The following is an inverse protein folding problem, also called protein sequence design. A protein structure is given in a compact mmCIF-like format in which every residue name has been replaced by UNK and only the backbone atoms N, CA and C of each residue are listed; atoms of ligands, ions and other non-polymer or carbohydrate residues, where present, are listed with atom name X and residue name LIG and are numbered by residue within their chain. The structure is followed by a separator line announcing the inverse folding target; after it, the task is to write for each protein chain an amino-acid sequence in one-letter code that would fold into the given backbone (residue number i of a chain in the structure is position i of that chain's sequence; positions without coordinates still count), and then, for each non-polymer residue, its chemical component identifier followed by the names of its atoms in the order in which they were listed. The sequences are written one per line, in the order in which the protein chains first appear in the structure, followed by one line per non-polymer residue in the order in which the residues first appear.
data_IF_979459936520
#
_entry.id   IF_979459936520
#
_cell.length_a   1.000
_cell.length_b   1.000
_cell.length_c   1.000
_cell.angle_alpha   90.00
_cell.angle_beta   90.00
_cell.angle_gamma   90.00
#
_symmetry.space_group_name_H-M   'P 1'
#
loop_
_entity.id
_entity.type
_entity.pdbx_description
1 polymer ?
#
# COMPACT_ATOMS: atom_id res chain seq x y z
N UNK A 1 1.69 4.56 -10.45
CA UNK A 1 2.85 3.65 -10.29
C UNK A 1 2.59 2.32 -11.26
N UNK A 2 0.93 1.76 -11.44
CA UNK A 2 1.61 0.51 -12.37
C UNK A 2 0.18 -0.14 -11.94
N UNK A 3 0.09 -0.88 -13.00
CA UNK A 3 -0.66 -2.16 -12.89
C UNK A 3 -0.19 -3.54 -12.47
N UNK A 4 -0.86 -4.33 -11.43
CA UNK A 4 -0.59 -5.33 -11.17
C UNK A 4 -1.76 -6.57 -10.74
N UNK A 5 -0.78 -7.82 -11.13
CA UNK A 5 -1.64 -8.98 -11.28
C UNK A 5 -1.86 -9.65 -9.96
N UNK A 6 -2.88 -9.10 -9.38
CA UNK A 6 -3.50 -9.94 -7.92
C UNK A 6 -4.26 -10.79 -7.84
N UNK A 7 -4.39 -11.99 -9.56
CA UNK A 7 -5.22 -13.25 -9.44
C UNK A 7 -4.61 -14.04 -8.67
N UNK A 8 -5.34 -15.34 -8.33
CA UNK A 8 -4.51 -16.04 -7.36
C UNK A 8 -4.40 -15.68 -5.78
N UNK A 9 -3.66 -14.40 -5.46
CA UNK A 9 -3.48 -13.85 -4.06
C UNK A 9 -4.68 -13.53 -3.32
N UNK A 10 -5.74 -13.31 -4.37
CA UNK A 10 -7.71 -12.63 -3.37
C UNK A 10 -8.08 -13.55 -4.54
N UNK A 11 -9.37 -13.94 -3.96
CA UNK A 11 -10.52 -14.55 -4.58
C UNK A 11 -11.38 -13.35 -5.30
N UNK A 12 -11.51 -12.12 -4.90
CA UNK A 12 -12.54 -11.43 -5.50
C UNK A 12 -11.69 -10.12 -6.49
N UNK A 13 -10.21 -10.41 -6.52
CA UNK A 13 -9.56 -9.50 -7.08
C UNK A 13 -8.35 -9.50 -8.44
N UNK A 14 -8.86 -9.06 -9.52
CA UNK A 14 -7.64 -10.69 -10.40
C UNK A 14 -6.77 -8.77 -10.66
N UNK A 15 -7.32 -7.70 -10.70
CA UNK A 15 -6.32 -6.00 -11.30
C UNK A 15 -6.22 -5.64 -10.03
N UNK A 16 -4.76 -5.17 -9.60
CA UNK A 16 -4.83 -3.64 -8.69
C UNK A 16 -4.13 -2.62 -10.07
N UNK A 17 -5.02 -1.54 -9.62
CA UNK A 17 -4.64 -0.29 -10.21
C UNK A 17 -3.72 0.50 -9.23
N UNK A 18 -2.75 1.01 -9.35
CA UNK A 18 -2.32 2.21 -8.43
C UNK A 18 -1.89 3.75 -9.26
N UNK A 19 -2.53 4.82 -9.13
CA UNK A 19 -2.37 5.63 -9.41
C UNK A 19 -1.38 7.05 -8.43
N UNK A 20 -1.10 8.04 -8.91
CA UNK A 20 -0.31 8.56 -8.75
C UNK A 20 0.03 10.34 -9.19
N UNK A 21 -0.70 11.54 -8.10
CA UNK A 21 -0.89 12.64 -8.77
C UNK A 21 -0.89 13.69 -7.62
N UNK A 22 -0.52 15.07 -8.03
CA UNK A 22 -0.54 15.97 -7.00
C UNK A 22 -2.01 16.38 -6.78
N UNK A 23 -2.83 16.10 -7.67
CA UNK A 23 -4.09 16.75 -7.61
C UNK A 23 -5.11 15.65 -7.77
N UNK A 24 -6.05 15.40 -6.32
CA UNK A 24 -6.87 14.40 -6.05
C UNK A 24 -7.98 13.66 -7.48
N UNK A 25 -8.20 15.32 -7.94
CA UNK A 25 -9.75 15.61 -8.98
C UNK A 25 -8.81 14.58 -10.55
N UNK A 26 -7.57 14.91 -10.42
CA UNK A 26 -6.77 14.10 -11.33
C UNK A 26 -6.61 12.14 -11.69
N UNK A 27 -6.96 12.20 -9.90
CA UNK A 27 -6.93 10.44 -9.60
C UNK A 27 -8.92 10.37 -10.04
N UNK A 28 -9.19 11.03 -9.93
CA UNK A 28 -10.71 10.66 -10.12
C UNK A 28 -11.53 10.74 -11.05
N UNK A 29 -10.70 10.85 -12.28
CA UNK A 29 -10.48 11.81 -13.09
C UNK A 29 -9.87 10.03 -13.90
N UNK A 30 -8.86 10.16 -13.71
CA UNK A 30 -8.25 8.78 -14.05
C UNK A 30 -9.01 7.33 -14.12
N UNK A 31 -9.90 7.09 -12.73
CA UNK A 31 -11.15 6.33 -12.17
C UNK A 31 -12.13 6.52 -13.30
N UNK A 32 -12.70 7.47 -13.58
CA UNK A 32 -13.48 7.93 -14.21
C UNK A 32 -13.67 7.20 -15.85
N UNK A 33 -12.31 7.38 -15.94
CA UNK A 33 -11.87 7.37 -17.46
C UNK A 33 -11.36 5.59 -17.96
N UNK A 34 -11.24 5.11 -16.45
CA UNK A 34 -11.17 3.44 -16.38
C UNK A 34 -12.01 2.58 -16.81
N UNK A 35 -13.17 3.32 -15.66
CA UNK A 35 -14.63 2.91 -15.45
C UNK A 35 -15.46 2.80 -17.20
N UNK A 36 -15.39 4.03 -18.05
CA UNK A 36 -15.33 4.38 -19.43
C UNK A 36 -14.94 3.47 -20.01
N UNK A 37 -13.74 2.96 -20.13
CA UNK A 37 -13.04 2.18 -21.14
C UNK A 37 -13.96 0.73 -21.69
N UNK A 38 -13.45 0.42 -22.49
CA UNK A 38 -14.06 -1.04 -23.00
C UNK A 38 -13.63 -2.09 -22.25
N UNK A 39 -12.37 -2.08 -21.32
CA UNK A 39 -12.01 -3.08 -20.43
C UNK A 39 -12.93 -2.54 -19.25
N UNK A 40 -13.01 -1.02 -18.75
CA UNK A 40 -13.50 -0.97 -17.25
C UNK A 40 -15.37 -1.17 -17.50
N UNK A 41 -16.00 -1.85 -18.50
CA UNK A 41 -17.54 -2.32 -18.59
C UNK A 41 -17.58 -3.59 -17.97
N UNK A 42 -15.96 -4.59 -18.34
CA UNK A 42 -15.95 -5.87 -17.67
C UNK A 42 -15.41 -6.02 -16.50
N UNK A 43 -14.67 -4.61 -15.57
CA UNK A 43 -14.48 -4.76 -13.86
C UNK A 43 -15.38 -4.36 -13.66
N UNK A 44 -15.58 -5.07 -11.92
CA UNK A 44 -16.05 -4.19 -10.96
C UNK A 44 -15.35 -4.34 -9.41
N UNK A 45 -15.22 -2.83 -9.47
CA UNK A 45 -14.71 -2.23 -8.30
C UNK A 45 -14.73 -3.03 -6.74
N UNK A 46 -13.83 -3.95 -6.39
CA UNK A 46 -14.04 -4.45 -4.99
C UNK A 46 -13.78 -3.43 -3.64
N UNK A 47 -12.73 -2.76 -3.86
CA UNK A 47 -12.02 -2.28 -3.14
C UNK A 47 -11.33 -0.69 -3.75
N UNK A 48 -11.00 0.38 -2.73
CA UNK A 48 -10.71 1.67 -3.53
C UNK A 48 -10.21 2.49 -2.16
N UNK A 49 -8.79 2.89 -2.36
CA UNK A 49 -8.23 3.82 -0.95
C UNK A 49 -7.99 4.65 -1.63
N UNK A 50 -7.82 6.22 -1.09
CA UNK A 50 -7.09 7.31 -1.36
C UNK A 50 -6.27 7.44 -0.20
N UNK A 51 -5.08 7.77 -0.95
CA UNK A 51 -4.41 8.13 0.50
C UNK A 51 -3.48 9.18 0.53
N UNK A 52 -3.33 10.36 1.58
CA UNK A 52 -2.61 11.82 1.02
C UNK A 52 -1.06 11.85 2.07
N UNK A 53 -0.20 12.40 0.99
CA UNK A 53 0.69 12.00 1.93
C UNK A 53 1.22 13.41 2.82
N UNK A 54 1.58 13.37 4.32
CA UNK A 54 1.70 14.47 5.37
C UNK A 54 2.82 13.96 5.88
N UNK A 55 3.72 14.54 6.39
CA UNK A 55 4.28 14.62 6.79
C UNK A 55 4.52 13.94 7.98
N UNK A 56 5.64 12.75 8.24
CA UNK A 56 5.65 11.84 9.07
C UNK A 56 5.69 12.58 10.60
N UNK A 57 5.24 11.97 11.82
CA UNK A 57 4.94 12.39 13.41
C UNK A 57 6.46 12.58 13.61
N UNK A 58 6.77 11.53 13.73
CA UNK A 58 8.00 11.25 14.09
C UNK A 58 9.45 11.32 13.20
N UNK A 59 9.09 11.72 12.25
CA UNK A 59 10.63 12.10 10.91
C UNK A 59 9.68 13.00 9.51
N UNK A 60 10.08 14.07 9.86
CA UNK A 60 9.46 15.04 8.95
C UNK A 60 10.13 14.92 7.72
N UNK A 61 11.32 14.20 7.62
CA UNK A 61 12.00 14.32 6.40
C UNK A 61 11.88 12.75 5.45
N UNK A 62 10.80 12.03 6.16
CA UNK A 62 10.88 11.05 5.19
C UNK A 62 9.50 11.12 4.38
N UNK A 63 10.25 10.57 3.39
CA UNK A 63 9.21 10.96 1.82
C UNK A 63 8.56 9.26 1.80
N UNK A 64 7.72 9.09 1.20
CA UNK A 64 7.44 7.99 0.61
C UNK A 64 7.84 7.49 -0.33
N UNK A 65 8.47 6.31 -0.55
CA UNK A 65 9.05 5.53 -1.98
C UNK A 65 7.81 6.39 -3.10
N UNK A 66 6.75 5.87 -3.30
CA UNK A 66 6.01 6.26 -4.69
C UNK A 66 6.61 8.21 -4.81
N UNK A 67 6.67 9.08 -3.81
CA UNK A 67 6.81 10.38 -3.79
C UNK A 67 8.47 10.66 -4.01
N UNK A 68 9.32 9.32 -3.57
CA UNK A 68 10.76 10.14 -3.62
C UNK A 68 11.69 9.98 -4.81
N UNK A 69 10.55 9.80 -5.56
CA UNK A 69 11.57 9.46 -7.51
C UNK A 69 12.10 8.17 -7.50
N UNK A 70 11.71 7.17 -6.58
CA UNK A 70 11.98 5.63 -6.87
C UNK A 70 11.11 5.08 -7.72
N UNK A 71 11.81 4.26 -8.34
CA UNK A 71 11.17 3.48 -9.79
C UNK A 71 10.57 2.33 -8.91
N UNK A 72 9.25 2.36 -9.62
CA UNK A 72 8.53 1.02 -9.17
C UNK A 72 8.97 -0.41 -9.11
N UNK A 73 8.95 -1.40 -8.27
CA UNK A 73 9.93 -2.54 -8.08
C UNK A 73 8.88 -3.69 -9.13
N UNK A 74 9.04 -4.99 -8.78
CA UNK A 74 8.37 -6.06 -9.98
C UNK A 74 7.48 -6.59 -8.94
N UNK A 75 7.19 -6.42 -8.13
CA UNK A 75 6.41 -6.45 -6.81
C UNK A 75 5.08 -5.74 -5.86
N UNK A 76 4.70 -5.50 -5.60
CA UNK A 76 3.49 -4.71 -4.64
C UNK A 76 2.88 -5.74 -3.60
N UNK A 77 2.77 -5.00 -2.22
CA UNK A 77 1.49 -5.96 -1.57
C UNK A 77 1.11 -4.09 -0.96
N UNK A 78 0.01 -4.03 -1.30
CA UNK A 78 -0.91 -2.82 -1.15
C UNK A 78 -2.20 -3.11 0.31
N UNK A 79 -2.22 -2.32 1.62
CA UNK A 79 -3.20 -3.05 2.19
C UNK A 79 -3.17 -1.60 3.41
N UNK A 80 -5.06 -1.49 3.62
CA UNK A 80 -4.80 -0.18 4.82
C UNK A 80 -4.59 -0.74 6.08
N UNK A 81 -4.46 0.11 7.08
CA UNK A 81 -3.98 0.03 8.33
C UNK A 81 -4.91 1.39 9.14
N UNK A 82 -5.09 0.75 10.26
CA UNK A 82 -5.81 1.54 12.00
C UNK A 82 -5.06 0.82 12.66
N UNK A 83 -4.83 2.09 13.26
CA UNK A 83 -3.95 2.31 14.89
C UNK A 83 -5.18 1.34 16.18
N UNK A 84 -4.87 0.81 16.81
CA UNK A 84 -5.61 0.84 18.04
C UNK A 84 -5.94 2.09 18.88
N UNK A 85 -6.98 1.60 19.60
CA UNK A 85 -7.85 3.35 19.90
C UNK A 85 -6.80 3.96 21.48
N UNK A 86 -5.89 3.44 22.08
CA UNK A 86 -5.27 4.04 22.92
C UNK A 86 -4.32 4.69 22.59
N UNK A 87 -3.48 4.28 20.59
CA UNK A 87 -2.24 4.47 20.27
C UNK A 87 -2.19 6.16 20.28
N UNK A 88 -2.87 6.95 20.09
CA UNK A 88 -2.89 8.59 19.51
C UNK A 88 -3.42 9.19 21.30
N UNK A 89 -3.76 8.19 21.88
CA UNK A 89 -3.51 8.82 23.63
C UNK A 89 -2.20 8.58 24.29
N UNK A 90 -1.61 7.67 23.53
CA UNK A 90 -0.30 7.78 24.40
C UNK A 90 0.75 9.04 23.93
N UNK A 91 1.51 9.12 25.14
CA UNK A 91 2.53 10.22 25.42
C UNK A 91 3.21 9.99 23.78
N UNK A 92 3.59 11.67 22.97
CA UNK A 92 4.49 11.34 22.04
C UNK A 92 5.55 10.82 21.98
N UNK A 93 6.62 11.01 23.39
CA UNK A 93 8.00 9.92 23.52
C UNK A 93 7.64 8.90 23.44
N UNK A 94 6.23 7.80 23.84
CA UNK A 94 6.70 7.19 23.64
C UNK A 94 6.22 6.23 22.18
N UNK A 95 5.60 6.88 21.75
CA UNK A 95 4.83 6.68 20.21
C UNK A 95 6.31 7.09 19.36
N UNK A 96 7.08 7.99 19.80
CA UNK A 96 8.36 7.88 18.98
C UNK A 96 9.11 6.82 19.32
N UNK A 97 9.52 5.92 20.85
CA UNK A 97 10.43 5.30 21.05
C UNK A 97 10.32 3.88 20.16
N UNK A 98 8.46 3.48 20.26
CA UNK A 98 8.08 2.51 19.68
C UNK A 98 7.95 2.32 18.31
N UNK A 99 8.16 3.81 17.85
CA UNK A 99 8.31 3.73 16.00
C UNK A 99 9.64 3.47 15.69
N UNK A 100 10.46 4.09 16.43
CA UNK A 100 11.91 3.84 16.28
C UNK A 100 12.58 2.72 16.36
N UNK A 101 11.72 1.80 17.56
CA UNK A 101 11.94 0.40 17.61
C UNK A 101 11.52 -0.32 16.48
N UNK A 102 10.44 -0.17 15.64
CA UNK A 102 10.00 -0.21 14.75
C UNK A 102 10.69 -0.53 12.96
N UNK A 103 11.13 0.74 13.56
CA UNK A 103 11.75 1.15 12.22
C UNK A 103 13.50 0.36 12.41
N UNK A 104 14.40 0.39 13.59
CA UNK A 104 15.13 -0.18 13.02
C UNK A 104 15.46 -1.93 12.82
N UNK A 105 14.07 -2.78 13.95
CA UNK A 105 13.75 -3.94 13.58
C UNK A 105 13.18 -4.66 12.53
N UNK A 106 12.17 -3.79 12.40
CA UNK A 106 11.18 -4.12 11.05
C UNK A 106 11.87 -4.02 9.78
N UNK A 107 12.61 -3.17 9.49
CA UNK A 107 13.70 -2.76 8.00
C UNK A 107 15.02 -2.89 8.01
N UNK A 108 15.77 -3.20 8.75
CA UNK A 108 17.20 -3.32 9.28
C UNK A 108 17.69 -4.51 8.37
N UNK A 109 16.46 -5.53 7.77
CA UNK A 109 17.31 -6.70 7.14
C UNK A 109 16.53 -6.49 5.75
N UNK A 110 15.66 -5.50 5.62
CA UNK A 110 14.94 -5.23 4.21
C UNK A 110 15.23 -3.90 3.69
N UNK A 111 16.34 -3.69 3.65
CA UNK A 111 17.06 -2.18 2.62
C UNK A 111 16.34 -1.70 1.45
N UNK A 112 16.37 -2.73 1.17
CA UNK A 112 15.49 -3.08 -0.86
C UNK A 112 14.26 -3.17 -0.81
N UNK A 113 13.70 -3.18 0.46
CA UNK A 113 12.03 -3.01 0.41
C UNK A 113 11.76 -1.76 0.79
N UNK A 114 10.91 -1.14 -0.53
CA UNK A 114 10.54 0.51 -0.36
C UNK A 114 9.54 0.39 0.48
N UNK A 115 8.83 1.16 1.34
CA UNK A 115 7.63 2.06 2.19
C UNK A 115 7.26 2.84 1.41
N UNK A 116 5.79 2.77 1.31
CA UNK A 116 4.88 4.03 1.61
C UNK A 116 3.88 3.76 2.13
N UNK A 117 3.80 5.15 3.24
CA UNK A 117 2.39 4.97 4.24
C UNK A 117 1.86 6.25 3.72
N UNK A 118 0.80 6.20 3.45
CA UNK A 118 -0.36 7.53 3.25
C UNK A 118 -1.29 7.96 4.23
N UNK A 119 -1.42 9.03 4.75
CA UNK A 119 -3.02 8.91 5.42
C UNK A 119 -3.99 8.92 4.94
N UNK A 120 -5.17 8.21 5.61
CA UNK A 120 -6.29 7.92 4.68
C UNK A 120 -8.07 8.18 5.66
N UNK A 121 -7.40 8.93 6.69
CA UNK A 121 -8.35 9.70 7.27
C UNK A 121 -9.16 10.34 6.90
N UNK A 122 -10.83 10.17 6.74
CA UNK A 122 -12.20 10.46 6.23
C UNK A 122 -11.84 10.35 4.61
N UNK A 123 -11.06 9.57 3.99
CA UNK A 123 -11.09 9.39 2.79
C UNK A 123 -11.74 7.76 2.36
N UNK A 124 -11.16 6.76 3.66
CA UNK A 124 -12.04 5.23 3.36
C UNK A 124 -12.64 5.27 5.24
N UNK A 125 -13.19 3.63 5.37
CA UNK A 125 -13.30 3.60 6.42
C UNK A 125 -11.64 3.33 7.61
N UNK A 126 -10.33 3.71 6.84
CA UNK A 126 -9.25 3.51 7.52
C UNK A 126 -8.63 4.15 7.79
N UNK A 127 -7.85 4.85 8.30
CA UNK A 127 -6.33 6.20 8.99
C UNK A 127 -5.45 5.71 8.29
N UNK A 128 -5.01 4.58 7.58
CA UNK A 128 -3.60 4.71 6.83
C UNK A 128 -4.04 3.47 5.15
N UNK A 129 -3.00 3.52 4.37
CA UNK A 129 -3.29 3.08 3.64
C UNK A 129 -1.30 2.54 3.32
N UNK A 130 -0.83 1.57 3.50
CA UNK A 130 0.32 1.11 3.40
C UNK A 130 0.48 0.68 2.08
N UNK A 131 1.46 0.59 0.89
CA UNK A 131 1.90 -0.22 0.32
C UNK A 131 3.61 -0.72 0.84
N UNK A 132 4.26 -1.77 0.18
CA UNK A 132 5.16 -2.28 0.11
C UNK A 132 5.66 -2.66 -1.18
N UNK A 133 6.74 -2.28 -1.48
CA UNK A 133 7.54 -2.49 -3.43
C UNK A 133 8.57 -3.53 -2.81
N UNK A 134 8.99 -4.30 -3.56
CA UNK A 134 10.12 -5.32 -3.85
C UNK A 134 10.51 -6.12 -5.41
N UNK A 135 11.52 -6.25 -5.13
CA UNK A 135 11.61 -7.53 -6.15
C UNK A 135 11.48 -8.86 -6.70
N UNK A 136 11.10 -8.94 -5.41
CA UNK A 136 10.84 -10.47 -5.37
C UNK A 136 9.78 -10.65 -3.97
N UNK A 137 8.66 -11.30 -4.06
CA UNK A 137 7.68 -11.45 -3.15
C UNK A 137 7.77 -12.45 -1.90
N UNK A 138 9.10 -12.91 -1.15
CA UNK A 138 10.22 -13.16 -0.32
C UNK A 138 10.20 -12.23 0.38
N UNK A 139 10.59 -11.18 -0.20
CA UNK A 139 11.34 -9.99 0.03
C UNK A 139 9.97 -9.26 0.80
N UNK A 140 8.78 -9.03 0.43
CA UNK A 140 7.47 -9.01 1.08
C UNK A 140 6.84 -9.21 2.04
N UNK A 141 7.43 -10.85 1.60
CA UNK A 141 6.62 -11.78 3.21
C UNK A 141 7.48 -11.72 3.93
N UNK A 142 9.02 -11.69 4.16
CA UNK A 142 10.09 -11.37 5.02
C UNK A 142 9.95 -10.04 5.81
N UNK A 143 9.70 -8.44 5.15
CA UNK A 143 9.83 -7.22 5.84
C UNK A 143 8.23 -7.42 7.08
N UNK A 144 7.14 -7.89 6.35
CA UNK A 144 6.11 -8.24 6.99
C UNK A 144 6.15 -8.96 8.12
N UNK A 145 6.79 -10.07 7.89
CA UNK A 145 7.04 -10.92 9.05
C UNK A 145 8.04 -10.75 10.29
N UNK A 146 9.17 -9.80 9.71
CA UNK A 146 9.91 -9.11 10.87
C UNK A 146 9.14 -7.83 11.30
N UNK A 147 8.11 -7.19 11.23
CA UNK A 147 7.57 -6.38 11.71
C UNK A 147 6.45 -6.98 12.94
N UNK A 148 6.02 -8.23 12.52
CA UNK A 148 5.43 -9.12 13.71
C UNK A 148 6.04 -9.34 15.38
N UNK A 149 7.35 -8.78 14.73
CA UNK A 149 8.36 -9.03 16.38
C UNK A 149 8.35 -7.67 17.08
N UNK A 150 7.87 -6.45 16.35
CA UNK A 150 8.08 -5.50 16.97
C UNK A 150 6.97 -4.76 18.01
N UNK A 151 7.27 -3.90 19.11
CA UNK A 151 5.88 -3.45 20.02
C UNK A 151 5.26 -2.94 19.23
N UNK A 152 4.70 -2.09 18.20
CA UNK A 152 4.37 -1.27 17.56
C UNK A 152 3.08 -2.39 16.54
N UNK A 153 3.40 -3.48 16.78
CA UNK A 153 1.81 -4.85 16.47
C UNK A 153 1.49 -5.28 17.67
N UNK A 154 1.70 -4.49 18.77
CA UNK A 154 0.40 -4.64 19.51
C UNK A 154 -0.65 -3.55 19.77
N UNK A 155 -0.24 -2.03 18.32
CA UNK A 155 -1.15 -1.23 18.69
C UNK A 155 -1.38 -1.11 17.14
N UNK A 156 -2.28 -2.30 16.34
CA UNK A 156 -2.47 -2.65 15.17
C UNK A 156 -4.34 -3.37 15.77
N UNK A 157 -5.24 -2.44 15.01
CA UNK A 157 -6.68 -3.15 15.22
C UNK A 157 -7.17 -3.85 13.80
N UNK A 158 -6.54 -3.13 12.86
CA UNK A 158 -6.84 -3.45 11.47
C UNK A 158 -5.25 -3.33 10.63
N UNK A 159 -5.39 -4.52 9.46
CA UNK A 159 -4.49 -4.18 9.05
C UNK A 159 -4.85 -4.99 7.41
N UNK A 160 -5.99 -4.94 7.12
CA UNK A 160 -6.34 -6.29 5.94
C UNK A 160 -7.59 -5.03 5.15
N UNK A 161 -8.19 -5.93 4.13
CA UNK A 161 -7.28 -6.47 3.41
C UNK A 161 -5.84 -6.35 2.52
N UNK A 162 -5.45 -7.40 2.15
CA UNK A 162 -4.19 -7.48 0.90
C UNK A 162 -4.36 -7.34 0.29
N UNK A 163 -3.72 -6.66 -1.19
CA UNK A 163 -3.40 -6.80 -2.45
C UNK A 163 -2.21 -7.22 -2.91
N UNK A 164 -1.88 -7.91 -3.42
CA UNK A 164 -0.44 -8.54 -3.58
C UNK A 164 -0.07 -9.36 -4.94
N UNK A 165 1.11 -8.35 -5.77
CA UNK A 165 1.43 -8.93 -6.72
C UNK A 165 2.18 -8.84 -7.92
N UNK A 166 2.42 -9.01 -8.80
CA UNK A 166 3.25 -8.75 -9.85
C UNK A 166 3.30 -7.33 -10.42
N UNK A 167 3.96 -6.80 -10.64
CA UNK A 167 3.66 -5.55 -11.43
C UNK A 167 3.62 -5.99 -13.14
N UNK A 168 2.70 -5.87 -13.81
CA UNK A 168 2.30 -5.98 -15.25
C UNK A 168 2.25 -4.41 -16.20
N UNK A 169 2.41 -4.79 -17.33
CA UNK A 169 1.18 -3.89 -18.62
C UNK A 169 0.44 -4.14 -18.34
N UNK A 170 -0.69 -4.10 -18.75
CA UNK A 170 -1.86 -3.92 -18.93
C UNK A 170 -2.49 -4.84 -19.85
N UNK A 171 -1.61 -4.42 -21.36
CA UNK A 171 -1.67 -5.96 -22.17
C UNK A 171 -0.90 -7.25 -21.69
N UNK A 172 -0.43 -7.40 -21.11
CA UNK A 172 0.19 -8.49 -20.67
C UNK A 172 -0.73 -9.33 -19.69
N UNK A 173 -1.42 -7.96 -18.49
CA UNK A 173 -2.34 -9.38 -17.72
C UNK A 173 -3.57 -9.06 -18.63
N UNK A 174 -4.14 -8.57 -19.44
CA UNK A 174 -5.27 -9.23 -20.80
C UNK A 174 -4.81 -10.39 -21.54
N UNK A 175 -3.49 -10.58 -21.29
CA UNK A 175 -3.55 -11.94 -22.15
C UNK A 175 -3.10 -13.30 -21.54
N UNK A 176 -3.16 -13.34 -20.07
CA UNK A 176 -3.19 -14.15 -18.83
C UNK A 176 -4.61 -14.45 -18.53
N UNK A 177 -5.70 -13.26 -19.00
CA UNK A 177 -6.77 -13.77 -18.55
C UNK A 177 -7.56 -14.87 -19.55
N UNK A 178 -8.68 -15.74 -18.83
CA UNK A 178 -9.36 -16.76 -19.47
C UNK A 178 -9.88 -16.27 -20.63
N UNK A 179 -9.66 -16.98 -21.87
CA UNK A 179 -10.28 -16.48 -23.02
C UNK A 179 -11.79 -17.19 -23.08
N UNK A 180 -12.83 -16.40 -23.58
CA UNK A 180 -13.87 -17.40 -23.83
C UNK A 180 -14.09 -17.73 -25.14
#
# INVERSE_FOLDING_TARGET
RGFYDVSGFRAEADLMVWWLDDDPEVLQDAYHRLRASALGKFLDPVWSCMGLHTPAEFNKRHIPACFGGVAPRDWAMVYPFVRSFDWYLKAPEERARIMAEHGRNGFAQYPDVKGSTLSAFGFSDYEWVLAFEADTLDRLEGVMHAQRYTEARLYVREDTPFFTGPRVSLGEWAERQPRA
#
